data_IF_953716742560
#
_entry.id   IF_953716742560
#
_cell.length_a   1.000
_cell.length_b   1.000
_cell.length_c   1.000
_cell.angle_alpha   90.00
_cell.angle_beta   90.00
_cell.angle_gamma   90.00
#
_symmetry.space_group_name_H-M   'P 1'
#
loop_
_entity.id
_entity.type
_entity.pdbx_description
1 polymer ?
#
# COMPACT_ATOMS: atom_id res chain seq x y z
N UNK A 1 33.24 30.65 -20.48
CA UNK A 1 32.24 31.25 -19.53
C UNK A 1 30.51 30.92 -19.76
N UNK A 2 30.26 30.71 -20.76
CA UNK A 2 28.83 30.91 -20.88
C UNK A 2 28.28 29.19 -20.31
N UNK A 3 29.29 28.43 -20.36
CA UNK A 3 28.80 27.20 -19.96
C UNK A 3 27.81 26.74 -19.16
N UNK A 4 28.17 27.69 -17.97
CA UNK A 4 28.06 27.63 -16.80
C UNK A 4 26.11 27.66 -16.29
N UNK A 5 26.24 28.98 -17.36
CA UNK A 5 24.16 28.90 -17.16
C UNK A 5 23.85 27.45 -17.89
N UNK A 6 24.64 26.91 -18.68
CA UNK A 6 23.71 26.04 -18.73
C UNK A 6 23.51 24.81 -18.09
N UNK A 7 24.31 24.32 -17.01
CA UNK A 7 24.69 23.77 -16.50
C UNK A 7 23.35 24.35 -15.14
N UNK A 8 23.49 25.89 -14.21
CA UNK A 8 22.04 25.80 -13.96
C UNK A 8 20.62 25.53 -14.74
N UNK A 9 20.69 25.87 -15.69
CA UNK A 9 19.05 25.21 -15.90
C UNK A 9 18.95 23.93 -16.03
N UNK A 10 19.97 23.21 -15.72
CA UNK A 10 19.70 21.53 -15.86
C UNK A 10 19.18 21.09 -14.33
N UNK A 11 20.01 21.69 -13.68
CA UNK A 11 19.72 21.33 -11.81
C UNK A 11 18.30 22.18 -11.52
N UNK A 12 17.85 23.05 -11.94
CA UNK A 12 16.38 23.30 -12.03
C UNK A 12 15.10 22.36 -12.26
N UNK A 13 15.62 21.67 -13.77
CA UNK A 13 15.03 21.17 -14.03
C UNK A 13 14.47 19.41 -13.29
N UNK A 14 16.16 19.85 -12.52
CA UNK A 14 15.97 18.37 -11.59
C UNK A 14 15.14 18.48 -10.88
N UNK A 15 15.10 19.48 -10.01
CA UNK A 15 14.08 19.35 -8.93
C UNK A 15 12.82 19.75 -9.25
N UNK A 16 12.18 19.89 -9.99
CA UNK A 16 11.02 19.77 -10.68
C UNK A 16 10.36 18.35 -10.76
N UNK A 17 11.27 17.66 -11.64
CA UNK A 17 11.13 16.52 -11.44
C UNK A 17 11.21 15.69 -10.35
N UNK A 18 12.11 16.07 -9.06
CA UNK A 18 11.80 15.53 -7.90
C UNK A 18 10.96 15.95 -7.14
N UNK A 19 9.74 17.14 -7.22
CA UNK A 19 8.61 17.67 -6.74
C UNK A 19 7.30 16.84 -7.22
N UNK A 20 7.09 16.39 -8.67
CA UNK A 20 6.25 15.69 -9.15
C UNK A 20 6.57 13.83 -8.39
N UNK A 21 7.62 13.70 -7.99
CA UNK A 21 7.65 12.47 -7.40
C UNK A 21 7.28 12.43 -6.22
N UNK A 22 7.58 13.71 -5.33
CA UNK A 22 6.73 13.45 -4.37
C UNK A 22 5.54 13.62 -4.09
N UNK A 23 5.17 14.12 -5.15
CA UNK A 23 3.18 13.88 -5.35
C UNK A 23 2.69 12.74 -5.16
N UNK A 24 3.47 11.88 -6.28
CA UNK A 24 2.85 10.17 -6.24
C UNK A 24 3.49 9.24 -5.10
N UNK A 25 4.39 9.66 -4.62
CA UNK A 25 4.90 8.99 -3.76
C UNK A 25 3.72 9.31 -2.29
N UNK A 26 3.23 10.45 -2.35
CA UNK A 26 1.73 10.28 -1.47
C UNK A 26 0.66 9.56 -1.01
N UNK A 27 0.45 8.94 -2.73
CA UNK A 27 -0.50 7.71 -2.49
C UNK A 27 -0.11 6.58 -2.45
N UNK A 28 1.18 6.07 -2.11
CA UNK A 28 2.11 5.11 -1.62
C UNK A 28 1.92 5.14 0.20
N UNK A 29 2.01 4.06 0.46
CA UNK A 29 2.47 3.61 2.15
C UNK A 29 2.45 2.31 2.09
N UNK A 30 2.89 1.99 3.42
CA UNK A 30 3.53 0.58 4.36
C UNK A 30 3.28 0.65 5.12
N UNK A 31 2.92 -0.73 6.19
CA UNK A 31 2.57 -1.05 7.23
C UNK A 31 3.31 -2.51 7.41
N UNK A 32 3.49 -2.76 8.84
CA UNK A 32 4.35 -4.38 9.16
C UNK A 32 2.72 -4.74 9.52
N UNK A 33 2.86 -6.48 9.79
CA UNK A 33 1.62 -6.97 9.61
C UNK A 33 2.34 -7.87 10.63
N UNK A 34 1.64 -8.90 11.54
CA UNK A 34 1.79 -9.45 12.37
C UNK A 34 0.90 -10.64 11.95
N UNK A 35 0.87 -11.63 11.47
CA UNK A 35 0.11 -12.83 10.96
C UNK A 35 0.31 -13.86 12.56
N UNK A 36 -0.75 -14.16 13.03
CA UNK A 36 -0.75 -15.32 14.18
C UNK A 36 -1.18 -16.46 13.78
N UNK A 37 -1.54 -16.52 12.65
CA UNK A 37 -2.26 -18.25 12.18
C UNK A 37 -2.54 -17.69 10.42
N UNK A 38 -2.07 -19.35 9.90
CA UNK A 38 -2.30 -19.12 8.45
C UNK A 38 -3.58 -17.95 8.06
N UNK A 39 -3.24 -17.51 6.49
CA UNK A 39 -3.71 -16.15 6.56
C UNK A 39 -3.74 -16.34 5.04
N UNK A 40 -4.75 -16.26 3.95
CA UNK A 40 -4.34 -15.82 2.92
C UNK A 40 -4.47 -14.58 2.12
N UNK A 41 -3.88 -14.36 1.56
CA UNK A 41 -3.67 -12.91 0.59
C UNK A 41 -2.82 -13.18 -0.79
N UNK A 42 -4.37 -12.53 -1.76
CA UNK A 42 -4.18 -13.05 -2.84
C UNK A 42 -3.37 -14.07 -3.59
N UNK A 43 -4.57 -15.21 -2.87
CA UNK A 43 -4.10 -16.76 -3.28
C UNK A 43 -3.21 -17.52 -2.97
N UNK A 44 -2.57 -16.72 -1.83
CA UNK A 44 -1.28 -17.17 -1.05
C UNK A 44 -1.72 -17.69 0.19
N UNK A 45 -1.12 -18.78 0.62
CA UNK A 45 -1.23 -18.90 2.19
C UNK A 45 0.18 -18.27 2.80
N UNK A 46 -0.37 -17.43 3.82
CA UNK A 46 1.26 -17.01 4.47
C UNK A 46 1.00 -17.88 6.11
N UNK A 47 2.05 -18.10 6.17
CA UNK A 47 2.00 -18.96 7.82
C UNK A 47 2.60 -17.82 8.85
N UNK A 48 2.45 -18.17 9.51
CA UNK A 48 2.71 -17.33 10.99
C UNK A 48 3.75 -16.13 10.84
N UNK A 49 4.23 -15.11 11.11
CA UNK A 49 5.07 -14.03 11.06
C UNK A 49 4.85 -12.75 10.93
N UNK A 50 6.00 -12.11 10.68
CA UNK A 50 5.77 -10.84 10.66
C UNK A 50 6.04 -10.38 8.85
N UNK A 51 5.54 -9.47 8.78
CA UNK A 51 5.24 -8.92 6.89
C UNK A 51 4.89 -7.45 6.90
N UNK A 52 5.33 -7.13 5.86
CA UNK A 52 5.15 -5.55 5.13
C UNK A 52 4.04 -5.80 3.92
N UNK A 53 3.05 -4.89 4.58
CA UNK A 53 1.90 -5.04 3.13
C UNK A 53 2.46 -3.31 3.00
N UNK A 54 2.42 -3.26 1.48
CA UNK A 54 2.93 -2.29 0.67
C UNK A 54 1.71 -1.65 -0.19
N UNK A 55 1.06 -0.43 -0.47
CA UNK A 55 -0.32 -0.26 -1.41
C UNK A 55 0.53 0.89 -1.99
N UNK A 56 0.12 0.93 -3.46
CA UNK A 56 0.30 1.92 -4.07
C UNK A 56 -0.69 2.31 -5.17
N UNK A 57 -0.73 3.33 -5.88
CA UNK A 57 -1.96 4.15 -6.75
C UNK A 57 -1.51 2.94 -7.98
N UNK A 58 -2.77 1.99 -8.71
CA UNK A 58 -2.60 1.43 -9.59
C UNK A 58 -2.85 2.41 -10.90
N UNK A 59 -3.05 3.76 -10.97
CA UNK A 59 -2.98 4.68 -12.20
C UNK A 59 -4.70 5.10 -12.23
N UNK A 60 -5.54 4.61 -11.32
CA UNK A 60 -6.89 4.23 -11.65
C UNK A 60 -7.94 5.32 -10.86
N UNK A 61 -6.99 6.15 -10.03
CA UNK A 61 -7.82 6.65 -8.91
C UNK A 61 -7.83 5.64 -7.70
N UNK A 62 -8.85 5.27 -7.82
CA UNK A 62 -9.80 4.18 -6.93
C UNK A 62 -9.21 3.30 -6.42
N UNK A 63 -8.28 2.70 -7.36
CA UNK A 63 -7.56 1.14 -7.44
C UNK A 63 -6.49 1.26 -6.96
N UNK A 64 -5.88 0.22 -6.49
CA UNK A 64 -4.32 0.56 -5.96
C UNK A 64 -4.06 -1.31 -6.10
N UNK A 65 -2.68 -1.13 -6.03
CA UNK A 65 -2.02 -2.64 -5.90
C UNK A 65 -1.49 -2.77 -4.53
N UNK A 66 -1.88 -3.90 -4.11
CA UNK A 66 -1.35 -4.54 -2.36
C UNK A 66 -0.51 -5.39 -2.59
N UNK A 67 0.54 -5.50 -2.12
CA UNK A 67 1.45 -5.86 -2.38
C UNK A 67 2.50 -6.82 -0.65
N UNK A 68 2.30 -7.92 -0.67
CA UNK A 68 3.07 -8.53 0.71
C UNK A 68 4.30 -9.10 0.63
N UNK A 69 5.11 -8.75 1.69
CA UNK A 69 6.35 -8.85 1.38
C UNK A 69 7.06 -9.45 2.71
N UNK A 70 7.92 -10.31 2.37
CA UNK A 70 9.06 -10.37 4.01
C UNK A 70 10.83 -10.38 3.62
N UNK A 71 10.53 -9.64 4.38
CA UNK A 71 11.84 -8.57 3.93
C UNK A 71 12.16 -7.94 2.87
N UNK A 72 12.76 -8.23 1.86
CA UNK A 72 12.57 -7.55 0.07
C UNK A 72 12.18 -9.03 -0.16
N UNK A 73 11.40 -9.69 -0.27
CA UNK A 73 10.88 -10.87 -0.97
C UNK A 73 9.50 -10.65 -0.91
N UNK A 74 9.12 -10.61 -2.45
CA UNK A 74 7.62 -10.27 -2.74
C UNK A 74 7.06 -11.85 -2.54
N UNK A 75 6.43 -11.74 -1.49
CA UNK A 75 5.76 -13.06 -2.00
C UNK A 75 4.02 -12.85 -2.20
N UNK A 76 3.38 -11.96 -2.42
CA UNK A 76 2.06 -11.91 -3.48
C UNK A 76 1.66 -10.73 -3.33
N UNK A 77 0.78 -10.76 -4.47
CA UNK A 77 0.32 -9.00 -4.66
C UNK A 77 -1.47 -9.55 -4.95
N UNK A 78 -2.09 -8.11 -4.24
CA UNK A 78 -3.73 -8.35 -4.32
C UNK A 78 -4.42 -6.62 -4.93
N UNK A 79 -5.15 -7.01 -5.80
CA UNK A 79 -5.63 -5.85 -6.01
C UNK A 79 -6.43 -5.06 -5.17
N UNK A 80 -6.25 -3.51 -4.67
CA UNK A 80 -7.02 -3.13 -3.61
C UNK A 80 -7.80 -1.72 -4.09
N UNK A 81 -8.69 -1.52 -3.61
CA UNK A 81 -9.69 -0.45 -3.52
C UNK A 81 -9.71 0.77 -2.21
N UNK A 82 -9.86 1.88 -2.44
CA UNK A 82 -9.99 2.96 -1.40
C UNK A 82 -11.58 2.86 -1.39
N UNK A 83 -12.37 2.32 -0.28
CA UNK A 83 -13.31 2.63 0.17
C UNK A 83 -13.66 3.90 1.38
N UNK A 84 -14.52 4.66 0.91
CA UNK A 84 -15.17 5.55 2.11
C UNK A 84 -15.86 4.86 3.37
N UNK A 85 -15.44 4.70 4.91
CA UNK A 85 -16.03 4.85 6.11
C UNK A 85 -17.05 5.73 6.56
N UNK A 86 -17.76 5.15 6.74
CA UNK A 86 -19.06 6.21 7.84
C UNK A 86 -18.42 6.68 9.07
N UNK A 87 -17.20 6.41 9.62
CA UNK A 87 -17.06 7.50 10.84
C UNK A 87 -15.30 7.10 10.32
N UNK A 88 -14.37 7.78 11.16
CA UNK A 88 -13.07 7.56 11.16
C UNK A 88 -12.79 6.19 11.73
N UNK A 89 -11.89 5.44 11.47
CA UNK A 89 -11.57 4.08 12.20
C UNK A 89 -10.94 4.60 13.55
N UNK A 90 -10.94 4.08 14.73
CA UNK A 90 -10.31 4.07 15.76
C UNK A 90 -8.90 4.02 16.00
N UNK A 91 -8.49 2.95 15.39
CA UNK A 91 -7.39 2.68 15.39
C UNK A 91 -6.57 1.96 13.81
N UNK A 92 -5.01 1.75 14.10
CA UNK A 92 -4.46 1.52 12.80
C UNK A 92 -4.63 -0.23 13.05
N UNK A 93 -5.40 -0.71 11.67
CA UNK A 93 -6.19 -2.33 11.90
C UNK A 93 -5.88 -3.16 10.52
N UNK A 94 -5.98 -4.35 10.65
CA UNK A 94 -6.37 -5.24 9.37
C UNK A 94 -7.27 -5.97 9.78
N UNK A 95 -8.25 -6.14 8.89
CA UNK A 95 -9.33 -6.97 8.91
C UNK A 95 -9.26 -8.17 8.47
N UNK A 96 -9.87 -9.16 8.75
CA UNK A 96 -9.91 -10.50 8.14
C UNK A 96 -11.13 -11.12 8.32
N UNK A 97 -11.25 -11.24 7.20
CA UNK A 97 -12.95 -12.45 6.46
C UNK A 97 -12.11 -13.66 6.64
N UNK A 98 -13.08 -14.56 7.78
CA UNK A 98 -13.16 -15.92 6.91
C UNK A 98 -13.99 -16.53 5.88
N UNK A 99 -13.44 -17.48 5.26
CA UNK A 99 -14.18 -17.76 4.44
C UNK A 99 -15.16 -19.31 4.88
N UNK A 100 -15.81 -20.12 4.13
CA UNK A 100 -16.73 -20.65 4.19
C UNK A 100 -16.30 -22.38 4.41
N UNK A 101 -14.77 -22.34 4.43
CA UNK A 101 -14.14 -23.72 4.95
C UNK A 101 -12.86 -23.11 5.52
N UNK A 102 -13.33 -21.87 6.43
CA UNK A 102 -12.53 -21.90 7.68
C UNK A 102 -10.91 -20.81 7.61
N UNK A 103 -10.40 -20.87 6.00
CA UNK A 103 -9.85 -19.62 6.01
C UNK A 103 -9.84 -18.24 5.91
N UNK A 104 -8.47 -17.71 6.66
CA UNK A 104 -8.70 -16.58 7.33
C UNK A 104 -8.04 -15.74 5.68
N UNK A 105 -8.32 -14.61 5.79
CA UNK A 105 -7.39 -13.52 4.71
C UNK A 105 -8.10 -12.26 4.90
N UNK A 106 -6.98 -11.90 4.41
CA UNK A 106 -6.68 -10.46 4.55
C UNK A 106 -7.97 -9.56 3.73
N UNK A 107 -8.41 -9.00 4.39
CA UNK A 107 -9.79 -8.14 3.45
C UNK A 107 -9.85 -6.59 3.86
N UNK A 108 -9.28 -5.98 5.04
CA UNK A 108 -9.15 -4.54 4.85
C UNK A 108 -8.50 -4.18 5.58
N UNK A 109 -7.11 -2.66 5.13
CA UNK A 109 -6.41 -2.04 5.85
C UNK A 109 -7.18 -1.08 6.68
N UNK A 110 -7.16 -0.43 7.98
CA UNK A 110 -7.68 0.63 8.39
C UNK A 110 -6.87 1.25 9.25
N UNK A 111 -6.89 2.96 9.16
CA UNK A 111 -5.71 3.87 9.46
C UNK A 111 -6.48 4.63 10.17
N UNK A 112 -5.83 4.78 11.69
CA UNK A 112 -6.27 6.06 12.86
C UNK A 112 -6.55 7.23 12.03
N UNK A 113 -8.19 7.53 12.78
CA UNK A 113 -8.35 8.38 12.31
C UNK A 113 -9.00 9.49 10.96
N UNK A 114 -8.81 8.66 10.16
CA UNK A 114 -9.34 8.18 8.73
C UNK A 114 -10.37 8.11 8.08
N UNK A 115 -11.29 8.39 7.39
CA UNK A 115 -12.39 7.71 6.98
C UNK A 115 -12.42 6.93 5.68
N UNK A 116 -10.86 7.52 5.05
CA UNK A 116 -10.53 6.13 4.28
C UNK A 116 -9.93 4.70 4.21
N UNK A 117 -10.15 3.84 3.72
CA UNK A 117 -9.78 2.32 4.39
C UNK A 117 -8.98 1.51 2.85
N UNK A 118 -8.62 0.92 2.69
CA UNK A 118 -8.20 0.07 1.71
C UNK A 118 -8.89 -1.67 1.85
N UNK A 119 -9.76 -1.89 1.06
CA UNK A 119 -10.33 -2.56 0.46
C UNK A 119 -9.39 -3.98 -0.14
N UNK A 120 -9.08 -5.48 0.22
CA UNK A 120 -8.25 -5.44 -0.65
C UNK A 120 -8.54 -7.38 -0.87
N UNK A 121 -8.72 -8.05 -2.30
CA UNK A 121 -8.61 -9.26 -2.68
C UNK A 121 -9.92 -8.16 -3.69
N UNK A 122 -9.76 -9.76 -4.53
CA UNK A 122 -11.29 -9.25 -5.54
C UNK A 122 -12.78 -10.36 -5.22
#
# INVERSE_FOLDING_TARGET
>A
MSRRHARGSGRFLALTVVSCLWLAQALAGSREVDVDRVTGFGGTLLVPGTYTLVWKDGGDGALLEVTIRSGKKVLASAPGRRVQLDRPAADDAIVYRTDGNGTRSISRILFATRKEAIEVGG
#
